data_IF_749205092737
#
_entry.id   IF_749205092737
#
_cell.length_a   1.000
_cell.length_b   1.000
_cell.length_c   1.000
_cell.angle_alpha   90.00
_cell.angle_beta   90.00
_cell.angle_gamma   90.00
#
_symmetry.space_group_name_H-M   'P 1'
#
loop_
_entity.id
_entity.type
_entity.pdbx_description
1 polymer ?
#
# COMPACT_ATOMS: atom_id res chain seq x y z
N UNK A 1 5.85 48.10 15.37
CA UNK A 1 6.16 46.69 16.11
C UNK A 1 5.54 45.67 15.45
N UNK A 2 6.68 44.98 14.56
CA UNK A 2 6.00 44.09 13.22
C UNK A 2 4.48 42.76 13.34
N UNK A 3 3.77 42.90 12.65
CA UNK A 3 2.87 41.76 11.97
C UNK A 3 3.78 40.68 11.78
N UNK A 4 3.88 39.76 11.91
CA UNK A 4 4.82 38.61 11.56
C UNK A 4 4.03 37.93 10.73
N UNK A 5 4.00 38.41 8.99
CA UNK A 5 3.21 37.33 7.80
C UNK A 5 4.45 36.24 7.76
N UNK A 6 3.49 34.85 8.44
CA UNK A 6 4.37 33.56 7.96
C UNK A 6 3.74 32.88 6.48
N UNK A 7 4.55 33.47 5.31
CA UNK A 7 4.31 32.75 4.55
C UNK A 7 3.72 30.93 4.42
N UNK A 8 3.06 30.31 4.11
CA UNK A 8 3.26 28.61 3.86
C UNK A 8 4.20 28.27 2.84
N UNK A 9 5.00 27.15 3.91
CA UNK A 9 6.02 26.47 3.25
C UNK A 9 5.61 25.81 1.61
N UNK A 10 6.29 26.55 0.73
CA UNK A 10 5.86 25.73 -0.35
C UNK A 10 6.43 24.42 -0.91
N UNK A 11 5.64 23.62 -1.59
CA UNK A 11 5.49 22.01 -1.56
C UNK A 11 6.58 21.67 -1.84
N UNK A 12 7.89 21.33 -1.62
CA UNK A 12 9.28 20.61 -1.95
C UNK A 12 9.14 19.71 -3.11
N UNK A 13 7.64 19.08 -3.67
CA UNK A 13 7.68 18.01 -4.68
C UNK A 13 7.40 18.25 -5.97
N UNK A 14 8.14 19.24 -6.59
CA UNK A 14 8.12 19.54 -7.96
C UNK A 14 9.49 19.42 -8.59
N UNK A 15 9.94 18.48 -8.08
CA UNK A 15 11.19 17.85 -9.29
C UNK A 15 10.72 17.21 -10.74
N UNK A 16 10.83 18.18 -11.39
CA UNK A 16 9.67 18.16 -12.91
C UNK A 16 10.89 16.18 -13.48
N UNK A 17 9.92 15.42 -13.94
CA UNK A 17 10.48 14.47 -14.22
C UNK A 17 10.79 14.12 -15.15
N UNK A 18 12.30 13.86 -15.62
CA UNK A 18 12.82 13.09 -17.12
C UNK A 18 12.06 11.88 -17.21
N UNK A 19 11.99 11.57 -18.30
CA UNK A 19 11.14 10.26 -19.25
C UNK A 19 11.14 8.85 -18.37
N UNK A 20 10.13 8.02 -18.55
CA UNK A 20 9.32 7.11 -17.94
C UNK A 20 10.03 6.03 -17.44
N UNK A 21 9.99 5.89 -16.58
CA UNK A 21 10.43 4.03 -15.98
C UNK A 21 9.56 3.74 -14.52
N UNK A 22 10.11 2.49 -14.21
CA UNK A 22 8.55 1.86 -13.14
C UNK A 22 9.92 2.74 -11.98
N UNK A 23 11.09 2.62 -11.69
CA UNK A 23 11.32 3.38 -10.73
C UNK A 23 10.94 4.11 -10.41
N UNK A 24 10.98 5.45 -11.23
CA UNK A 24 10.26 7.12 -10.93
C UNK A 24 9.29 7.08 -10.84
N UNK A 25 8.19 6.35 -10.51
CA UNK A 25 6.49 6.36 -10.34
C UNK A 25 6.68 6.26 -9.23
N UNK A 26 7.38 5.81 -7.89
CA UNK A 26 7.61 5.91 -6.72
C UNK A 26 8.07 6.75 -5.88
N UNK A 27 8.38 8.00 -7.25
CA UNK A 27 9.39 9.13 -6.31
C UNK A 27 8.57 10.33 -6.43
N UNK A 28 7.12 10.17 -7.02
CA UNK A 28 5.96 10.97 -6.48
C UNK A 28 5.49 10.95 -5.25
N UNK A 29 4.89 11.90 -4.90
CA UNK A 29 4.55 11.90 -3.08
C UNK A 29 3.20 10.96 -3.57
N UNK A 30 2.29 10.34 -1.91
CA UNK A 30 1.02 9.73 -2.18
C UNK A 30 -0.04 10.61 -2.71
N UNK A 31 -0.11 11.82 -2.50
CA UNK A 31 -0.88 12.71 -2.88
C UNK A 31 -1.12 12.78 -4.34
N UNK A 32 0.25 12.99 -5.18
CA UNK A 32 0.19 12.66 -6.25
C UNK A 32 -0.20 11.25 -7.51
N UNK A 33 0.44 10.48 -6.88
CA UNK A 33 0.04 8.60 -7.01
C UNK A 33 -1.72 8.99 -7.06
N UNK A 34 -2.09 9.39 -6.13
CA UNK A 34 -3.39 9.36 -5.65
C UNK A 34 -4.47 9.95 -6.91
N UNK A 35 -3.69 11.47 -6.89
CA UNK A 35 -4.46 12.19 -8.42
C UNK A 35 -4.13 11.27 -9.65
N UNK A 36 -2.91 10.95 -10.10
CA UNK A 36 -3.01 10.04 -11.25
C UNK A 36 -3.81 9.21 -11.18
N UNK A 37 -3.91 8.57 -9.92
CA UNK A 37 -5.16 7.06 -9.70
C UNK A 37 -6.28 7.41 -10.00
N UNK A 38 -6.92 8.79 -9.22
CA UNK A 38 -8.43 8.69 -9.33
C UNK A 38 -8.30 9.42 -10.92
N UNK A 39 -7.78 10.11 -11.78
CA UNK A 39 -7.59 10.82 -12.40
C UNK A 39 -7.95 9.58 -14.05
N UNK A 40 -7.49 8.60 -13.59
CA UNK A 40 -7.47 6.81 -14.53
C UNK A 40 -5.66 7.37 -15.49
N UNK A 41 -5.26 8.45 -15.04
CA UNK A 41 -3.85 8.57 -16.13
C UNK A 41 -2.67 7.61 -15.89
N UNK A 42 -3.13 6.66 -14.46
CA UNK A 42 -2.49 5.62 -13.57
C UNK A 42 -3.06 4.55 -13.29
N UNK A 43 -3.34 3.28 -13.81
CA UNK A 43 -3.72 2.06 -13.02
C UNK A 43 -3.31 2.07 -11.51
N UNK A 44 -4.34 1.14 -10.89
CA UNK A 44 -3.68 0.37 -9.53
C UNK A 44 -2.62 -0.31 -9.72
N UNK A 45 -2.86 -1.56 -10.95
CA UNK A 45 -1.71 -2.40 -11.34
C UNK A 45 -0.02 -1.75 -11.41
N UNK A 46 -0.53 -0.64 -12.29
CA UNK A 46 0.70 0.09 -12.74
C UNK A 46 1.76 0.68 -11.30
N UNK A 47 0.80 1.14 -10.47
CA UNK A 47 1.75 1.62 -9.44
C UNK A 47 2.04 0.19 -8.34
N UNK A 48 1.05 -0.60 -8.38
CA UNK A 48 1.60 -1.65 -7.64
C UNK A 48 2.35 -2.26 -8.28
N UNK A 49 2.63 -2.90 -9.63
CA UNK A 49 4.00 -3.71 -10.06
C UNK A 49 5.24 -3.03 -9.65
N UNK A 50 5.35 -1.59 -10.13
CA UNK A 50 6.35 -0.64 -9.45
C UNK A 50 6.82 -0.88 -7.69
N UNK A 51 5.83 -0.75 -7.09
CA UNK A 51 6.20 -1.04 -5.61
C UNK A 51 6.65 -2.47 -5.27
N UNK A 52 5.99 -3.36 -5.98
CA UNK A 52 6.46 -4.92 -5.61
C UNK A 52 8.18 -5.03 -6.24
N UNK A 53 7.93 -4.63 -7.58
CA UNK A 53 9.94 -4.44 -8.39
C UNK A 53 10.48 -3.44 -7.27
N UNK A 54 10.11 -2.60 -6.70
CA UNK A 54 11.01 -1.86 -5.82
C UNK A 54 11.46 -2.80 -5.03
N UNK A 55 10.15 -3.35 -3.78
CA UNK A 55 10.13 -4.16 -2.83
C UNK A 55 11.29 -5.60 -2.79
N UNK A 56 11.59 -6.15 -4.28
CA UNK A 56 12.33 -6.94 -4.56
C UNK A 56 13.22 -6.72 -5.24
N UNK A 57 14.00 -5.46 -5.61
CA UNK A 57 15.08 -4.98 -5.70
C UNK A 57 15.82 -4.76 -4.54
N UNK A 58 15.34 -4.27 -3.31
CA UNK A 58 15.88 -4.29 -2.13
C UNK A 58 15.63 -4.49 -1.20
N UNK A 59 15.62 -6.40 -1.74
CA UNK A 59 14.56 -7.78 -0.52
C UNK A 59 16.11 -7.68 0.44
N UNK A 60 17.21 -7.03 0.16
CA UNK A 60 18.73 -7.56 0.90
C UNK A 60 18.17 -6.59 2.16
N UNK A 61 17.34 -5.00 2.09
CA UNK A 61 17.10 -4.60 3.55
C UNK A 61 15.84 -5.20 4.51
N UNK A 62 15.47 -6.25 4.37
CA UNK A 62 14.89 -7.22 5.44
C UNK A 62 13.53 -6.43 5.69
N UNK A 63 12.95 -5.72 4.68
CA UNK A 63 12.15 -4.78 5.38
C UNK A 63 10.78 -5.54 5.32
N UNK A 64 10.23 -6.32 4.34
CA UNK A 64 9.36 -7.74 4.52
C UNK A 64 9.19 -8.85 5.03
N UNK A 65 8.73 -9.11 6.26
CA UNK A 65 8.41 -10.10 6.64
C UNK A 65 7.71 -11.09 5.84
N UNK A 66 6.47 -11.00 4.68
CA UNK A 66 6.06 -11.60 3.77
C UNK A 66 5.84 -10.60 2.78
N UNK A 67 5.93 -10.68 1.43
CA UNK A 67 5.68 -9.91 0.27
C UNK A 67 4.46 -10.80 -0.37
N UNK A 68 3.39 -10.72 -0.34
CA UNK A 68 2.55 -10.99 -0.75
C UNK A 68 2.00 -10.63 -2.54
N UNK A 69 2.80 -10.84 -2.97
CA UNK A 69 3.02 -10.13 -4.97
C UNK A 69 1.42 -11.07 -5.24
N UNK A 70 1.19 -11.82 -5.18
CA UNK A 70 -0.12 -12.27 -6.32
C UNK A 70 -1.46 -11.58 -5.50
N UNK A 71 -1.45 -11.28 -4.14
CA UNK A 71 -2.91 -10.39 -3.71
C UNK A 71 -2.62 -9.14 -3.86
N UNK A 72 -1.63 -8.55 -4.28
CA UNK A 72 -1.48 -7.12 -4.44
C UNK A 72 -2.07 -6.95 -5.67
N UNK A 73 -1.41 -7.80 -7.01
CA UNK A 73 -1.86 -7.77 -8.24
C UNK A 73 -3.13 -8.41 -7.84
N UNK A 74 -3.63 -9.09 -7.57
CA UNK A 74 -5.36 -9.41 -7.64
C UNK A 74 -6.03 -8.38 -7.46
N UNK A 75 -5.51 -7.80 -6.23
CA UNK A 75 -6.63 -6.44 -5.74
C UNK A 75 -6.73 -5.25 -6.55
N UNK A 76 -5.34 -5.11 -7.16
CA UNK A 76 -5.34 -3.97 -8.08
C UNK A 76 -6.02 -4.22 -9.35
N UNK A 77 -5.95 -5.02 -9.70
CA UNK A 77 -7.08 -5.73 -10.87
C UNK A 77 -8.13 -5.48 -10.38
N UNK A 78 -8.59 -6.19 -9.03
CA UNK A 78 -9.91 -5.57 -8.76
C UNK A 78 -10.26 -3.60 -8.82
N UNK A 79 -9.43 -3.23 -8.41
CA UNK A 79 -9.56 -1.66 -8.53
C UNK A 79 -9.55 -0.87 -9.82
N UNK A 80 -8.54 -1.57 -10.50
CA UNK A 80 -8.98 -1.24 -12.02
C UNK A 80 -10.11 -1.30 -12.63
N UNK A 81 -10.98 -2.67 -12.66
CA UNK A 81 -11.41 -3.13 -12.82
C UNK A 81 -13.03 -2.28 -12.29
N UNK A 82 -12.99 -1.77 -11.03
CA UNK A 82 -14.33 -1.36 -10.96
C UNK A 82 -14.30 0.58 -10.95
N UNK A 83 -12.92 1.29 -11.69
CA UNK A 83 -12.66 2.29 -12.10
C UNK A 83 -13.11 2.66 -13.14
N UNK A 84 -13.94 3.83 -13.36
CA UNK A 84 -14.65 4.11 -14.48
C UNK A 84 -14.03 4.52 -15.61
N UNK A 85 -13.01 5.09 -15.47
CA UNK A 85 -11.90 5.97 -16.59
C UNK A 85 -10.94 4.49 -16.98
N UNK A 86 -10.92 3.74 -16.20
CA UNK A 86 -9.83 2.57 -16.12
C UNK A 86 -10.53 0.98 -17.01
N UNK A 87 -11.30 0.75 -16.11
CA UNK A 87 -12.17 -0.51 -16.45
C UNK A 87 -12.78 0.25 -18.03
N UNK A 88 -12.13 -1.20 -18.96
CA UNK A 88 -12.92 -1.34 -20.14
C UNK A 88 -14.58 -1.49 -19.50
N UNK A 89 -15.32 -0.60 -20.73
CA UNK A 89 -16.67 -0.76 -20.36
C UNK A 89 -17.45 -1.72 -19.91
N UNK A 90 -17.94 -2.06 -18.84
CA UNK A 90 -18.03 -3.85 -18.51
C UNK A 90 -19.39 -3.60 -17.66
N UNK A 91 -19.89 -5.08 -18.10
CA UNK A 91 -21.48 -5.31 -17.68
C UNK A 91 -21.48 -5.52 -16.07
N UNK A 92 -21.82 -5.52 -15.10
CA UNK A 92 -21.98 -5.77 -13.88
C UNK A 92 -21.57 -7.23 -13.27
N UNK A 93 -20.58 -7.29 -12.70
CA UNK A 93 -20.58 -8.73 -12.13
C UNK A 93 -20.72 -9.24 -10.56
N UNK A 94 -20.83 -10.51 -10.15
CA UNK A 94 -21.38 -10.13 -8.54
C UNK A 94 -20.24 -9.92 -7.03
N UNK A 95 -19.33 -9.28 -7.15
CA UNK A 95 -18.28 -8.95 -5.90
C UNK A 95 -18.31 -7.41 -6.43
N UNK A 96 -19.13 -6.61 -5.70
CA UNK A 96 -19.10 -4.94 -5.54
C UNK A 96 -17.95 -4.55 -4.43
N UNK A 97 -16.81 -4.11 -5.57
CA UNK A 97 -15.90 -3.14 -4.34
C UNK A 97 -16.43 -2.33 -3.66
N UNK A 98 -15.88 -1.97 -2.41
CA UNK A 98 -16.71 -1.20 -1.44
C UNK A 98 -17.34 0.23 -2.52
N UNK A 99 -18.46 0.72 -1.97
CA UNK A 99 -19.24 1.98 -2.83
C UNK A 99 -18.06 3.34 -3.04
N UNK A 100 -17.91 4.06 -3.89
CA UNK A 100 -17.37 4.92 -3.84
C UNK A 100 -17.85 6.17 -2.81
N UNK A 101 -16.69 6.94 -2.13
CA UNK A 101 -17.19 7.75 -1.02
C UNK A 101 -18.61 8.59 -1.80
N UNK A 102 -19.31 9.23 -1.29
CA UNK A 102 -20.95 9.49 -1.20
C UNK A 102 -21.37 9.98 -2.94
N UNK A 103 -20.44 10.40 -3.70
CA UNK A 103 -20.74 11.54 -4.62
C UNK A 103 -20.08 10.45 -5.90
N UNK A 104 -19.47 8.95 -5.83
CA UNK A 104 -19.48 8.56 -7.08
C UNK A 104 -17.74 8.92 -7.40
N UNK A 105 -17.18 9.53 -6.28
CA UNK A 105 -15.63 9.69 -6.36
C UNK A 105 -14.86 8.10 -6.39
N UNK A 106 -13.46 7.92 -6.73
CA UNK A 106 -12.51 7.05 -5.94
C UNK A 106 -12.51 7.05 -4.88
N UNK A 107 -12.50 5.96 -4.01
CA UNK A 107 -11.95 6.09 -2.61
C UNK A 107 -11.18 6.77 -2.32
N UNK A 108 -10.79 7.50 -0.56
CA UNK A 108 -9.66 7.97 -0.78
C UNK A 108 -8.15 7.75 -0.81
N UNK A 109 -8.07 6.58 -0.77
CA UNK A 109 -6.87 5.90 -1.36
C UNK A 109 -6.49 4.71 -2.28
N UNK A 110 -7.91 5.02 -3.64
CA UNK A 110 -7.84 4.47 -3.87
C UNK A 110 -6.17 3.70 -4.89
N UNK A 111 -5.76 2.42 -5.14
CA UNK A 111 -4.76 2.35 -5.76
C UNK A 111 -3.81 2.38 -5.06
N UNK A 112 -3.34 2.83 -3.75
CA UNK A 112 -2.19 3.27 -3.08
C UNK A 112 -1.78 1.84 -2.62
N UNK A 113 -0.72 1.83 -2.80
CA UNK A 113 0.28 0.46 -2.56
C UNK A 113 1.14 0.76 -0.92
N UNK A 114 0.51 -0.30 0.05
CA UNK A 114 0.88 -0.08 1.10
C UNK A 114 1.38 -1.62 2.01
N UNK A 115 2.03 -1.56 3.13
CA UNK A 115 2.09 -2.67 3.83
C UNK A 115 1.87 -2.45 5.28
N UNK A 116 1.41 -3.50 6.10
CA UNK A 116 1.33 -3.77 7.68
C UNK A 116 2.50 -4.21 8.25
N UNK A 117 2.34 -3.27 9.38
CA UNK A 117 3.10 -4.16 10.45
C UNK A 117 2.82 -5.59 10.77
N UNK A 118 3.88 -6.49 11.09
CA UNK A 118 3.90 -8.17 11.33
C UNK A 118 3.27 -8.28 12.73
N UNK A 119 2.02 -7.24 13.36
CA UNK A 119 1.52 -7.03 14.37
C UNK A 119 -0.20 -6.99 14.16
N UNK A 120 -0.22 -6.63 12.65
CA UNK A 120 -1.70 -6.21 12.64
C UNK A 120 -2.25 -7.29 11.94
N UNK A 121 -3.23 -7.66 11.90
CA UNK A 121 -4.40 -8.91 11.93
C UNK A 121 -4.81 -8.28 10.18
N UNK A 122 -4.47 -8.71 9.02
CA UNK A 122 -4.79 -8.90 7.72
C UNK A 122 -5.43 -10.57 7.31
N UNK A 123 -6.82 -9.88 6.59
CA UNK A 123 -7.80 -11.22 6.89
C UNK A 123 -6.59 -12.05 5.14
N UNK A 124 -6.45 -13.24 5.44
CA UNK A 124 -5.41 -14.18 4.64
C UNK A 124 -4.45 -14.32 4.65
N UNK A 125 -3.84 -13.59 5.50
CA UNK A 125 -2.16 -13.49 5.91
C UNK A 125 -1.32 -13.74 7.20
N UNK A 126 -0.48 -14.45 7.84
CA UNK A 126 -0.01 -15.00 8.88
C UNK A 126 0.21 -13.12 9.60
N UNK A 127 -0.06 -13.20 11.15
CA UNK A 127 0.52 -12.02 12.04
C UNK A 127 1.90 -13.17 13.52
N UNK A 128 2.87 -12.95 12.49
CA UNK A 128 4.10 -13.23 13.71
C UNK A 128 4.26 -12.77 14.68
N UNK A 129 4.49 -11.64 14.72
CA UNK A 129 4.73 -10.85 15.85
C UNK A 129 6.35 -10.68 16.05
N UNK A 130 7.31 -11.00 14.52
CA UNK A 130 8.54 -11.25 14.50
C UNK A 130 8.82 -12.33 15.96
N UNK A 131 7.23 -12.85 16.61
CA UNK A 131 8.47 -14.13 17.43
C UNK A 131 8.56 -15.45 16.97
N UNK A 132 9.44 -15.91 16.89
CA UNK A 132 9.65 -17.37 16.50
C UNK A 132 8.45 -18.39 17.49
N UNK A 133 7.93 -17.83 18.46
CA UNK A 133 6.62 -18.80 18.88
C UNK A 133 5.95 -19.16 18.01
N UNK A 134 5.24 -17.51 16.52
CA UNK A 134 4.24 -17.77 15.98
C UNK A 134 4.82 -17.77 14.73
N UNK A 135 5.47 -18.54 14.70
CA UNK A 135 6.21 -18.50 13.01
C UNK A 135 5.55 -19.38 12.25
N UNK A 136 5.09 -20.22 12.76
CA UNK A 136 3.47 -21.47 11.82
C UNK A 136 2.39 -20.97 12.38
N UNK A 137 2.01 -19.57 12.63
CA UNK A 137 0.60 -19.03 12.57
C UNK A 137 -0.68 -18.93 11.62
N UNK A 138 -1.53 -19.44 11.77
CA UNK A 138 -2.49 -19.71 10.47
C UNK A 138 -2.84 -18.22 9.90
N UNK A 139 -3.22 -18.20 8.77
CA UNK A 139 -3.55 -17.03 8.37
C UNK A 139 -4.99 -16.14 9.33
N UNK A 140 -5.18 -15.69 9.05
CA UNK A 140 -6.06 -14.28 10.05
C UNK A 140 -7.36 -14.38 9.57
N UNK A 141 -8.34 -15.09 10.03
CA UNK A 141 -9.76 -15.29 9.57
C UNK A 141 -10.22 -13.82 9.00
N UNK A 142 -9.95 -12.66 10.16
CA UNK A 142 -10.51 -11.30 9.87
C UNK A 142 -9.75 -10.52 9.91
N UNK A 143 -9.64 -8.91 9.28
CA UNK A 143 -9.04 -7.80 9.56
C UNK A 143 -8.69 -7.53 10.71
N UNK A 144 -8.06 -6.61 11.16
CA UNK A 144 -8.13 -5.67 12.51
C UNK A 144 -9.05 -4.23 12.22
N UNK A 145 -9.23 -3.69 12.73
CA UNK A 145 -9.81 -2.17 12.87
C UNK A 145 -9.18 -1.41 11.80
N UNK A 146 -7.88 -1.75 11.56
CA UNK A 146 -7.04 -0.45 10.99
C UNK A 146 -7.14 -0.96 9.50
N UNK A 147 -6.66 -2.17 9.28
CA UNK A 147 -6.53 -2.67 8.24
C UNK A 147 -7.42 -2.82 7.33
N UNK A 148 -9.16 -3.07 8.00
CA UNK A 148 -10.32 -3.24 7.21
C UNK A 148 -10.90 -1.58 6.80
N UNK A 149 -10.33 -0.05 7.60
CA UNK A 149 -10.52 0.75 7.21
C UNK A 149 -9.45 0.92 5.90
N UNK A 150 -8.21 1.06 6.09
CA UNK A 150 -7.79 1.12 4.72
C UNK A 150 -7.82 0.32 3.51
N UNK A 151 -8.04 -1.18 3.48
CA UNK A 151 -8.37 -1.65 2.28
C UNK A 151 -9.89 -1.52 1.87
N UNK A 152 -11.12 -0.86 2.89
CA UNK A 152 -12.10 -0.08 2.74
C UNK A 152 -12.02 1.11 1.71
N UNK A 153 -10.99 1.95 2.18
CA UNK A 153 -10.46 2.79 1.52
C UNK A 153 -10.16 2.44 0.12
N UNK A 154 -9.27 1.45 -0.49
CA UNK A 154 -9.04 0.94 -1.33
C UNK A 154 -7.71 0.94 -1.68
N UNK A 155 -6.87 0.76 -0.58
CA UNK A 155 -5.19 0.79 -0.94
C UNK A 155 -5.59 -0.79 -1.51
N UNK A 156 -3.95 -1.46 -2.23
CA UNK A 156 -3.22 -2.54 -2.59
C UNK A 156 -2.21 -2.65 -1.31
N UNK A 157 -2.61 -3.75 -0.80
CA UNK A 157 -1.54 -4.48 0.44
C UNK A 157 -0.73 -5.40 -0.30
N UNK A 158 0.81 -4.89 0.06
CA UNK A 158 1.71 -5.95 -0.57
C UNK A 158 2.35 -7.09 0.21
N UNK A 159 1.70 -6.56 1.72
CA UNK A 159 2.15 -7.78 2.70
C UNK A 159 2.44 -7.17 3.91
N UNK A 160 3.11 -8.08 5.00
CA UNK A 160 3.93 -7.57 6.12
C UNK A 160 5.18 -7.32 6.48
N UNK A 161 5.22 -6.76 7.00
CA UNK A 161 6.77 -6.06 7.38
C UNK A 161 7.86 -6.73 7.80
N UNK A 162 8.41 -6.65 8.92
CA UNK A 162 9.61 -7.01 9.47
C UNK A 162 9.68 -6.02 10.90
N UNK A 163 9.23 -6.98 11.75
CA UNK A 163 8.90 -6.35 12.97
C UNK A 163 9.84 -6.31 14.22
N UNK A 164 10.34 -5.95 15.41
CA UNK A 164 10.99 -6.31 16.24
C UNK A 164 9.81 -7.80 17.07
N UNK A 165 10.28 -8.62 17.68
CA UNK A 165 9.36 -9.98 18.37
C UNK A 165 8.18 -8.65 19.38
N UNK A 166 7.16 -8.86 18.97
CA UNK A 166 5.98 -8.34 19.85
C UNK A 166 5.90 -7.11 19.97
N UNK A 167 6.85 -5.88 18.96
CA UNK A 167 7.33 -4.78 18.49
C UNK A 167 7.67 -3.97 19.84
N UNK A 168 8.83 -4.90 20.78
CA UNK A 168 8.92 -4.42 21.73
C UNK A 168 10.33 -3.37 21.94
N UNK A 169 10.92 -3.70 20.78
CA UNK A 169 12.38 -2.78 20.87
C UNK A 169 12.12 -1.81 19.70
N UNK A 170 13.19 -0.95 19.45
CA UNK A 170 13.16 0.35 18.52
C UNK A 170 14.23 0.06 17.54
N UNK A 171 14.13 -0.91 16.94
CA UNK A 171 14.98 -2.02 15.98
C UNK A 171 14.30 -3.10 15.52
N UNK A 172 13.71 -3.68 13.96
CA UNK A 172 13.39 -4.02 13.61
C UNK A 172 14.48 -5.68 13.64
N UNK A 173 14.62 -6.39 14.46
CA UNK A 173 15.88 -7.74 14.55
C UNK A 173 14.75 -8.68 15.33
N UNK A 174 14.86 -9.32 15.01
CA UNK A 174 13.81 -10.49 15.67
C UNK A 174 14.33 -11.96 15.04
N UNK A 175 14.44 -12.90 15.36
CA UNK A 175 14.56 -14.74 15.09
C UNK A 175 13.86 -15.26 13.93
N UNK A 176 13.27 -14.98 12.75
CA UNK A 176 12.13 -15.32 12.48
C UNK A 176 12.42 -14.68 10.40
N UNK A 177 12.88 -13.42 10.66
CA UNK A 177 13.53 -13.13 9.61
C UNK A 177 14.70 -12.60 9.32
N UNK A 178 15.17 -12.05 8.29
CA UNK A 178 16.49 -11.16 8.30
C UNK A 178 15.88 -9.72 9.09
N UNK A 179 17.01 -9.28 9.94
CA UNK A 179 17.14 -7.96 10.38
C UNK A 179 16.86 -6.93 9.01
N UNK A 180 16.04 -6.05 9.65
CA UNK A 180 15.67 -4.71 8.60
C UNK A 180 16.62 -3.50 8.71
N UNK A 181 17.11 -3.37 7.53
CA UNK A 181 18.76 -2.46 7.48
C UNK A 181 17.97 -1.16 6.98
#
# INVERSE_FOLDING_TARGET
MQTSDAAPAADDDDRTPSAPGPARLLDRSAVRLREDLAAGELSAREVTEAALAAAQAHADLGAFALLDAEGARTRAAELDAAHPRVAPRAVPGPHTSPAPDDDGAPASLHGLPLAYKDLIDVRGMPTRFGSALLADAPPAAQDDPLALRLRGAGTVTLGKTTVPEFGLDSYSENLVTAPAR
#
